data_IF_669029683726
#
_entry.id   IF_669029683726
#
_cell.length_a   1.000
_cell.length_b   1.000
_cell.length_c   1.000
_cell.angle_alpha   90.00
_cell.angle_beta   90.00
_cell.angle_gamma   90.00
#
_symmetry.space_group_name_H-M   'P 1'
#
loop_
_entity.id
_entity.type
_entity.pdbx_description
1 polymer ?
#
# COMPACT_ATOMS: atom_id res chain seq x y z
N UNK A 1 9.34 -4.84 -2.76
CA UNK A 1 10.22 -6.26 -2.08
C UNK A 1 11.76 -5.86 -1.85
N UNK A 2 12.45 -5.93 -0.84
CA UNK A 2 13.82 -5.80 -0.70
C UNK A 2 14.61 -6.32 -2.00
N UNK A 3 15.73 -5.69 -2.45
CA UNK A 3 16.55 -5.47 -3.27
C UNK A 3 17.70 -6.72 -3.20
N UNK A 4 18.06 -7.75 -4.39
CA UNK A 4 18.98 -9.10 -3.79
C UNK A 4 20.79 -8.10 -3.73
N UNK A 5 20.53 -7.09 -4.39
CA UNK A 5 21.92 -6.34 -4.07
C UNK A 5 22.22 -5.78 -2.73
N UNK A 6 20.95 -4.94 -2.37
CA UNK A 6 20.67 -4.66 -0.88
C UNK A 6 21.72 -5.96 -0.32
N UNK A 7 20.51 -7.22 -0.10
CA UNK A 7 20.83 -8.09 0.58
C UNK A 7 22.42 -8.83 0.61
N UNK A 8 23.14 -8.89 -0.39
CA UNK A 8 24.19 -9.29 -0.79
C UNK A 8 25.23 -8.48 0.00
N UNK A 9 24.80 -6.96 -0.23
CA UNK A 9 25.64 -5.97 0.51
C UNK A 9 26.17 -5.56 1.80
N UNK A 10 24.73 -5.82 2.36
CA UNK A 10 24.61 -5.33 3.42
C UNK A 10 23.38 -6.18 4.46
N UNK A 11 23.62 -7.50 4.35
CA UNK A 11 22.89 -8.55 5.00
C UNK A 11 22.50 -8.72 6.88
N UNK A 12 23.43 -8.29 7.41
CA UNK A 12 23.48 -7.93 8.61
C UNK A 12 22.93 -6.79 8.88
N UNK A 13 23.03 -5.47 8.43
CA UNK A 13 22.29 -4.26 8.33
C UNK A 13 20.57 -4.43 8.40
N UNK A 14 20.04 -5.36 6.95
CA UNK A 14 18.83 -5.57 7.21
C UNK A 14 18.88 -6.25 8.15
N UNK A 15 18.67 -7.58 8.57
CA UNK A 15 18.37 -8.19 9.93
C UNK A 15 18.03 -7.27 11.12
N UNK A 16 19.41 -6.38 11.79
CA UNK A 16 19.55 -5.43 12.50
C UNK A 16 18.03 -4.50 11.98
N UNK A 17 17.81 -4.06 11.33
CA UNK A 17 17.14 -2.75 11.00
C UNK A 17 15.54 -3.55 11.24
N UNK A 18 15.41 -4.87 10.68
CA UNK A 18 13.71 -5.23 10.57
C UNK A 18 14.05 -5.87 11.99
N UNK A 19 14.61 -6.48 12.68
CA UNK A 19 14.39 -6.25 13.73
C UNK A 19 13.83 -5.12 15.28
N UNK A 20 13.80 -4.35 14.23
CA UNK A 20 13.17 -2.72 14.85
C UNK A 20 11.56 -3.06 14.73
N UNK A 21 10.94 -3.76 13.45
CA UNK A 21 9.92 -4.59 13.22
C UNK A 21 9.53 -5.92 14.07
N UNK A 22 10.31 -6.04 15.18
CA UNK A 22 10.37 -7.24 15.52
C UNK A 22 10.22 -8.29 14.92
N UNK A 23 10.96 -8.33 14.06
CA UNK A 23 10.99 -9.43 12.69
C UNK A 23 12.20 -10.22 12.79
N UNK A 24 12.21 -11.71 12.89
CA UNK A 24 13.53 -12.07 12.95
C UNK A 24 14.00 -12.15 11.39
N UNK A 25 14.82 -11.93 10.90
CA UNK A 25 14.94 -12.06 9.21
C UNK A 25 16.33 -13.06 9.44
N UNK A 26 16.77 -13.29 10.36
CA UNK A 26 18.03 -13.82 9.90
C UNK A 26 18.72 -15.26 9.09
N UNK A 27 17.45 -16.28 9.52
CA UNK A 27 17.45 -17.68 8.61
C UNK A 27 16.54 -17.15 7.27
N UNK A 28 15.53 -16.11 7.12
CA UNK A 28 14.95 -16.21 5.53
C UNK A 28 16.32 -15.17 4.99
N UNK A 29 16.60 -14.11 5.78
CA UNK A 29 18.00 -13.33 4.94
C UNK A 29 18.73 -14.63 4.41
N UNK A 30 19.52 -15.58 5.07
CA UNK A 30 20.80 -16.77 4.93
C UNK A 30 19.98 -17.73 3.37
N UNK A 31 18.77 -18.29 3.51
CA UNK A 31 17.98 -18.64 2.34
C UNK A 31 17.62 -18.22 1.43
N UNK A 32 17.69 -16.84 1.16
CA UNK A 32 17.86 -15.65 0.20
C UNK A 32 19.08 -15.83 -0.84
N UNK A 33 20.01 -15.64 0.35
CA UNK A 33 21.43 -15.76 -0.40
C UNK A 33 21.87 -16.88 -0.75
N UNK A 34 21.19 -18.35 -0.35
CA UNK A 34 22.03 -19.57 -0.58
C UNK A 34 21.25 -19.96 -2.04
N UNK A 35 19.52 -19.73 -1.90
CA UNK A 35 18.97 -19.27 -3.15
C UNK A 35 19.50 -18.68 -4.25
N UNK A 36 19.95 -17.61 -4.41
CA UNK A 36 21.17 -16.74 -4.85
C UNK A 36 22.30 -16.81 -6.02
N UNK A 37 22.92 -17.56 -4.98
CA UNK A 37 24.03 -18.45 -4.81
C UNK A 37 23.77 -19.78 -6.13
N UNK A 38 22.92 -20.03 -5.44
CA UNK A 38 22.78 -21.16 -6.69
C UNK A 38 21.96 -21.09 -8.14
N UNK A 39 21.04 -19.64 -7.89
CA UNK A 39 20.69 -19.42 -9.08
C UNK A 39 21.57 -18.77 -10.16
N UNK A 40 22.82 -18.15 -9.10
CA UNK A 40 23.89 -17.88 -9.91
C UNK A 40 24.82 -18.69 -10.39
N UNK A 41 24.97 -19.83 -9.97
CA UNK A 41 25.77 -21.67 -10.32
C UNK A 41 24.92 -21.75 -12.03
N UNK A 42 23.67 -21.93 -11.81
CA UNK A 42 22.61 -22.50 -12.89
C UNK A 42 22.89 -21.56 -13.94
N UNK A 43 23.10 -20.34 -13.78
CA UNK A 43 23.27 -19.35 -14.96
C UNK A 43 24.31 -19.34 -15.49
N UNK A 44 25.48 -19.14 -14.39
CA UNK A 44 26.80 -19.23 -15.54
C UNK A 44 26.81 -21.00 -16.09
N UNK A 45 26.67 -21.74 -15.71
CA UNK A 45 26.39 -23.45 -16.45
C UNK A 45 25.57 -23.20 -17.58
N UNK A 46 24.40 -22.26 -17.67
CA UNK A 46 23.69 -22.26 -18.43
C UNK A 46 23.96 -21.52 -19.51
N UNK A 47 24.61 -20.44 -19.44
CA UNK A 47 25.36 -19.62 -20.59
C UNK A 47 26.81 -20.11 -20.99
N UNK A 48 27.79 -21.22 -20.42
CA UNK A 48 28.78 -21.56 -20.96
C UNK A 48 28.03 -23.06 -21.91
N UNK A 49 26.86 -23.56 -21.33
CA UNK A 49 26.10 -24.80 -22.26
C UNK A 49 25.32 -24.44 -23.38
N UNK A 50 25.06 -22.89 -23.64
CA UNK A 50 24.51 -22.20 -24.73
C UNK A 50 25.61 -22.13 -26.21
N UNK A 51 26.62 -21.24 -25.08
CA UNK A 51 27.91 -20.82 -26.05
C UNK A 51 28.82 -21.92 -26.54
N UNK A 52 28.80 -23.29 -26.05
CA UNK A 52 29.25 -24.33 -26.77
C UNK A 52 28.36 -24.89 -27.56
N UNK A 53 27.21 -24.82 -27.14
CA UNK A 53 26.30 -25.12 -28.55
C UNK A 53 26.33 -24.39 -29.47
N UNK A 54 26.09 -23.57 -29.11
CA UNK A 54 26.58 -22.20 -30.79
C UNK A 54 27.69 -22.16 -31.36
N UNK A 55 28.74 -22.87 -30.32
CA UNK A 55 30.47 -23.13 -30.96
C UNK A 55 30.00 -24.65 -31.94
N UNK A 56 29.82 -25.48 -31.26
CA UNK A 56 29.74 -26.68 -31.66
C UNK A 56 28.76 -26.65 -33.25
N UNK A 57 27.29 -26.00 -33.20
CA UNK A 57 26.40 -26.17 -34.28
C UNK A 57 27.28 -25.34 -35.58
N UNK A 58 28.19 -23.91 -35.28
CA UNK A 58 28.66 -23.68 -36.58
C UNK A 58 29.84 -25.01 -36.80
N UNK A 59 30.32 -25.93 -36.47
CA UNK A 59 31.27 -26.48 -37.08
C UNK A 59 30.53 -27.61 -37.73
N UNK A 60 29.51 -27.97 -37.51
CA UNK A 60 28.51 -28.98 -38.41
C UNK A 60 28.83 -28.51 -39.82
N UNK A 61 28.39 -27.37 -40.03
CA UNK A 61 28.58 -26.52 -41.40
C UNK A 61 29.90 -27.03 -42.03
N UNK A 62 31.19 -26.84 -41.67
CA UNK A 62 32.48 -26.69 -42.08
C UNK A 62 33.00 -28.46 -42.34
N UNK A 63 32.82 -29.67 -41.37
CA UNK A 63 32.48 -30.57 -41.30
C UNK A 63 32.09 -31.00 -42.55
N UNK A 64 30.66 -30.60 -42.69
CA UNK A 64 29.95 -31.33 -44.33
C UNK A 64 30.50 -30.34 -45.36
N UNK A 65 30.92 -29.20 -44.92
CA UNK A 65 31.23 -28.95 -46.43
C UNK A 65 32.74 -29.37 -46.92
N UNK A 66 33.42 -30.15 -45.92
CA UNK A 66 34.91 -30.61 -45.61
C UNK A 66 34.61 -31.84 -46.23
N UNK A 67 33.58 -32.53 -46.30
CA UNK A 67 33.00 -33.74 -46.99
C UNK A 67 33.47 -34.89 -45.39
N UNK A 68 33.45 -34.87 -44.66
CA UNK A 68 34.01 -35.42 -43.06
C UNK A 68 32.15 -35.54 -42.41
N UNK A 69 31.56 -36.65 -42.69
CA UNK A 69 30.00 -37.05 -42.65
C UNK A 69 30.05 -37.25 -41.31
N UNK A 70 31.07 -38.23 -40.76
CA UNK A 70 31.66 -38.69 -39.20
C UNK A 70 31.66 -37.69 -38.21
N UNK A 71 32.77 -37.02 -38.96
CA UNK A 71 32.94 -36.08 -37.80
C UNK A 71 31.59 -34.93 -37.29
N UNK A 72 30.70 -34.51 -38.61
CA UNK A 72 30.12 -34.10 -38.90
C UNK A 72 28.64 -34.37 -37.94
N UNK A 73 28.25 -35.99 -37.80
CA UNK A 73 27.62 -36.52 -36.91
C UNK A 73 28.04 -36.91 -35.59
N UNK A 74 28.90 -37.22 -35.22
CA UNK A 74 29.06 -37.10 -33.79
C UNK A 74 29.27 -35.74 -33.14
N UNK A 75 29.49 -34.44 -33.39
CA UNK A 75 29.22 -32.87 -33.36
C UNK A 75 28.05 -32.94 -33.19
N UNK A 76 26.89 -33.32 -34.35
CA UNK A 76 25.64 -33.57 -34.32
C UNK A 76 24.48 -33.93 -32.82
N UNK A 77 25.54 -35.07 -32.34
CA UNK A 77 25.19 -36.01 -31.05
C UNK A 77 25.48 -35.17 -29.86
N UNK A 78 26.48 -34.51 -30.08
CA UNK A 78 27.42 -33.44 -28.52
C UNK A 78 26.11 -32.36 -28.37
N UNK A 79 25.55 -31.54 -29.94
CA UNK A 79 24.61 -30.25 -30.10
C UNK A 79 23.28 -31.03 -29.27
N UNK A 80 23.26 -32.32 -29.55
CA UNK A 80 22.20 -32.74 -28.89
C UNK A 80 21.79 -33.18 -27.61
N UNK A 81 22.90 -33.67 -27.07
CA UNK A 81 23.41 -33.56 -25.63
C UNK A 81 23.33 -32.19 -25.17
N UNK A 82 24.16 -31.06 -25.03
CA UNK A 82 24.16 -29.61 -24.70
C UNK A 82 22.52 -29.27 -24.82
N UNK A 83 21.60 -29.47 -25.91
CA UNK A 83 20.45 -29.24 -25.88
C UNK A 83 19.47 -29.52 -25.13
N UNK A 84 19.55 -30.78 -24.80
CA UNK A 84 18.56 -31.47 -23.50
C UNK A 84 19.52 -30.65 -22.13
N UNK A 85 20.70 -30.61 -21.79
CA UNK A 85 21.12 -30.34 -20.52
C UNK A 85 20.61 -28.41 -20.18
N UNK A 86 20.95 -27.69 -21.86
CA UNK A 86 20.22 -27.27 -21.12
C UNK A 86 18.52 -26.35 -20.90
N UNK A 87 18.43 -27.35 -21.57
CA UNK A 87 16.54 -27.48 -21.32
C UNK A 87 16.46 -27.95 -19.65
N UNK A 88 17.30 -28.80 -19.17
CA UNK A 88 17.33 -28.95 -17.77
C UNK A 88 17.58 -28.26 -16.82
N UNK A 89 18.73 -26.74 -17.37
CA UNK A 89 19.22 -26.11 -16.42
C UNK A 89 18.43 -24.73 -16.88
N UNK A 90 17.58 -24.71 -17.51
CA UNK A 90 16.38 -23.88 -17.46
C UNK A 90 15.37 -24.08 -16.96
N UNK A 91 14.76 -24.83 -16.84
CA UNK A 91 13.79 -25.43 -15.73
C UNK A 91 14.55 -25.40 -14.84
N UNK A 92 15.68 -26.06 -13.61
CA UNK A 92 16.48 -25.68 -12.69
C UNK A 92 16.36 -24.41 -12.18
N UNK A 93 17.01 -23.12 -13.22
CA UNK A 93 16.22 -22.03 -13.00
C UNK A 93 15.31 -21.11 -12.55
N UNK A 94 14.00 -21.98 -13.49
CA UNK A 94 13.05 -21.23 -13.12
C UNK A 94 12.83 -21.77 -11.61
N UNK A 95 12.34 -23.23 -11.61
CA UNK A 95 12.37 -23.37 -9.89
C UNK A 95 12.98 -22.50 -9.00
N UNK A 96 14.36 -22.19 -9.08
CA UNK A 96 15.12 -21.24 -8.00
C UNK A 96 14.94 -19.79 -8.48
N UNK A 97 14.18 -19.56 -9.61
CA UNK A 97 13.81 -18.39 -9.24
C UNK A 97 12.49 -17.81 -8.60
N UNK A 98 11.74 -19.06 -8.82
CA UNK A 98 10.52 -19.09 -7.81
C UNK A 98 10.94 -19.30 -6.50
N UNK A 99 11.29 -19.95 -6.06
CA UNK A 99 11.85 -20.30 -4.66
C UNK A 99 12.59 -18.64 -4.22
N UNK A 100 13.34 -18.06 -4.52
CA UNK A 100 13.88 -17.07 -4.43
C UNK A 100 12.83 -15.88 -4.21
N UNK A 101 12.08 -15.96 -5.33
CA UNK A 101 11.18 -14.96 -5.07
C UNK A 101 9.91 -15.36 -3.62
N UNK A 102 9.63 -16.25 -3.64
CA UNK A 102 8.83 -16.91 -2.70
C UNK A 102 9.09 -16.53 -1.45
N UNK A 103 10.67 -16.19 -1.41
CA UNK A 103 11.53 -16.13 0.07
C UNK A 103 11.54 -14.12 -0.03
N UNK A 104 11.68 -13.60 -0.53
CA UNK A 104 11.97 -12.29 -0.59
C UNK A 104 10.60 -11.71 -0.72
N UNK A 105 9.23 -12.28 -0.70
CA UNK A 105 8.01 -11.60 -0.61
C UNK A 105 8.02 -11.76 1.35
N UNK A 106 8.48 -13.01 1.86
CA UNK A 106 8.20 -13.10 2.92
C UNK A 106 9.46 -11.53 4.04
N UNK A 107 9.86 -10.71 3.52
CA UNK A 107 10.91 -9.98 4.50
C UNK A 107 9.83 -8.69 4.15
N UNK A 108 9.81 -7.88 5.46
CA UNK A 108 8.73 -6.92 5.19
C UNK A 108 9.96 -5.79 4.53
N UNK A 109 9.11 -4.17 4.38
CA UNK A 109 10.48 -3.29 3.75
C UNK A 109 10.93 -2.77 5.15
N UNK A 110 12.47 -1.95 5.11
CA UNK A 110 13.12 -1.50 6.40
C UNK A 110 12.45 -0.65 7.18
N UNK A 111 12.59 -0.36 7.94
CA UNK A 111 12.27 1.13 8.64
C UNK A 111 13.06 1.89 8.62
N UNK A 112 12.99 2.97 8.52
CA UNK A 112 14.20 3.73 8.19
C UNK A 112 14.70 4.52 9.69
N UNK A 113 15.98 5.37 9.43
CA UNK A 113 16.62 5.47 10.99
C UNK A 113 15.72 6.19 11.72
N UNK A 114 14.03 6.98 11.77
CA UNK A 114 13.54 8.04 12.15
C UNK A 114 12.78 7.17 12.74
N UNK A 115 12.31 5.74 12.59
CA UNK A 115 11.32 4.89 12.91
C UNK A 115 12.03 4.55 14.36
N UNK A 116 10.93 5.06 15.66
CA UNK A 116 11.20 4.67 16.81
C UNK A 116 10.82 3.10 17.34
N UNK A 117 11.86 2.77 17.92
CA UNK A 117 11.48 1.45 19.21
C UNK A 117 10.27 1.45 19.57
N UNK A 118 9.59 -0.01 19.54
CA UNK A 118 7.87 0.39 20.34
C UNK A 118 7.65 -1.23 19.76
N UNK A 119 6.58 -2.06 20.34
CA UNK A 119 6.05 -2.89 20.20
C UNK A 119 4.19 -2.84 19.63
N UNK A 120 4.07 -2.03 20.49
CA UNK A 120 2.53 -1.85 20.15
C UNK A 120 1.93 -0.51 19.89
N UNK A 121 0.57 -0.01 19.45
CA UNK A 121 0.55 1.63 19.02
C UNK A 121 0.50 2.51 20.50
N UNK A 122 0.57 1.86 21.87
CA UNK A 122 0.99 3.07 22.52
C UNK A 122 2.15 2.89 22.85
N UNK A 123 3.44 2.51 21.75
CA UNK A 123 4.69 3.04 21.95
C UNK A 123 4.76 4.40 20.85
N UNK A 124 3.79 4.73 19.97
CA UNK A 124 3.78 5.24 18.75
C UNK A 124 3.90 7.04 19.94
N UNK A 125 4.81 7.74 19.25
CA UNK A 125 5.40 9.20 19.10
C UNK A 125 4.47 9.61 18.58
N UNK A 126 3.78 11.51 19.95
CA UNK A 126 3.12 12.08 19.21
C UNK A 126 3.66 13.13 19.27
N UNK A 127 3.98 13.36 17.84
CA UNK A 127 4.98 14.38 17.01
C UNK A 127 3.97 15.59 16.95
N UNK A 128 2.57 15.66 17.33
CA UNK A 128 2.13 17.21 17.40
C UNK A 128 0.59 17.03 17.96
N UNK A 129 -0.21 17.61 18.55
CA UNK A 129 -1.32 17.76 18.80
C UNK A 129 -1.93 19.51 18.12
N UNK A 130 -3.32 19.38 17.53
CA UNK A 130 -3.83 20.64 17.11
C UNK A 130 -5.59 20.32 17.56
N UNK A 131 -5.64 22.09 17.78
CA UNK A 131 -7.40 22.42 18.29
C UNK A 131 -7.45 21.15 19.79
N UNK A 132 -8.90 22.32 20.21
CA UNK A 132 -9.07 22.40 21.69
C UNK A 132 -9.77 20.71 21.59
N UNK A 133 -9.80 20.12 22.68
CA UNK A 133 -11.51 19.28 22.87
C UNK A 133 -12.47 19.89 23.59
N UNK A 134 -13.38 19.73 22.24
CA UNK A 134 -14.76 20.53 23.15
C UNK A 134 -15.15 19.58 24.41
N UNK A 135 -15.83 20.68 25.64
CA UNK A 135 -16.33 20.13 26.34
C UNK A 135 -18.21 19.95 26.06
N UNK A 136 -18.46 18.42 25.52
CA UNK A 136 -19.85 18.36 25.47
C UNK A 136 -20.25 17.86 26.90
N UNK A 137 -20.47 18.21 27.93
CA UNK A 137 -20.64 17.14 29.06
C UNK A 137 -21.05 15.65 28.49
N UNK A 138 -21.88 15.19 29.87
CA UNK A 138 -22.39 13.92 30.17
C UNK A 138 -23.33 13.42 29.23
N UNK A 139 -24.03 14.48 28.60
CA UNK A 139 -25.12 13.72 27.62
C UNK A 139 -24.59 13.35 26.41
N UNK A 140 -23.74 13.69 26.12
CA UNK A 140 -22.47 13.88 24.71
C UNK A 140 -23.29 12.54 24.03
N UNK A 141 -23.90 12.08 22.89
CA UNK A 141 -24.33 11.40 22.47
C UNK A 141 -23.04 10.50 21.39
N UNK A 142 -22.59 9.36 21.84
CA UNK A 142 -21.73 8.34 20.24
C UNK A 142 -22.71 8.71 19.00
N UNK A 143 -21.76 8.77 17.73
CA UNK A 143 -22.32 8.78 16.70
C UNK A 143 -23.45 7.55 15.70
N UNK A 144 -24.11 6.54 16.45
CA UNK A 144 -24.50 5.46 16.36
C UNK A 144 -25.70 5.81 17.40
N UNK A 145 -25.79 6.92 18.30
CA UNK A 145 -27.29 7.05 18.50
C UNK A 145 -27.91 8.13 17.83
N UNK A 146 -26.58 9.11 17.64
CA UNK A 146 -26.79 10.84 16.39
C UNK A 146 -27.45 9.63 15.43
N UNK A 147 -27.06 9.40 14.92
CA UNK A 147 -27.20 8.51 13.48
C UNK A 147 -28.75 7.82 13.47
N UNK A 148 -28.97 6.95 14.92
CA UNK A 148 -31.02 6.58 15.00
C UNK A 148 -31.28 8.01 15.38
N UNK A 149 -30.99 9.15 16.24
CA UNK A 149 -32.09 9.96 15.97
C UNK A 149 -32.30 10.83 15.22
N UNK A 150 -31.25 11.32 14.48
CA UNK A 150 -31.91 11.59 13.48
C UNK A 150 -31.98 10.98 11.71
N UNK A 151 -32.41 9.63 11.85
CA UNK A 151 -32.44 8.70 10.77
C UNK A 151 -31.58 8.73 9.50
N UNK A 152 -30.20 9.26 9.69
CA UNK A 152 -29.02 9.39 8.63
C UNK A 152 -28.36 8.18 8.33
N UNK A 153 -27.98 7.61 8.96
CA UNK A 153 -27.34 6.32 8.79
C UNK A 153 -28.41 5.03 9.54
N UNK A 154 -28.08 3.92 8.59
CA UNK A 154 -29.15 3.00 9.40
C UNK A 154 -27.92 1.47 9.46
N UNK A 155 -27.75 1.05 10.32
CA UNK A 155 -26.50 -0.15 11.03
C UNK A 155 -27.67 -1.65 10.57
N UNK A 156 -28.88 -1.40 11.14
CA UNK A 156 -29.59 -2.69 10.98
C UNK A 156 -30.43 -3.13 9.76
N UNK A 157 -30.40 -1.98 8.79
CA UNK A 157 -30.60 -1.97 7.30
C UNK A 157 -29.50 -2.90 6.75
N UNK A 158 -28.24 -2.45 7.13
CA UNK A 158 -27.05 -2.51 6.63
C UNK A 158 -26.98 -4.26 6.99
N UNK A 159 -27.37 -4.76 7.57
CA UNK A 159 -26.89 -6.04 8.36
C UNK A 159 -28.51 -6.84 7.64
N UNK A 160 -29.63 -6.25 7.29
CA UNK A 160 -30.61 -6.71 6.47
C UNK A 160 -29.41 -6.99 5.17
N UNK A 161 -29.13 -6.19 4.74
CA UNK A 161 -28.76 -6.40 3.18
C UNK A 161 -27.54 -7.14 2.89
N UNK A 162 -26.53 -7.28 4.11
CA UNK A 162 -25.42 -7.59 3.55
C UNK A 162 -24.75 -8.61 4.78
N UNK A 163 -24.92 -7.45 5.97
CA UNK A 163 -24.10 -7.96 7.31
C UNK A 163 -23.62 -7.37 8.14
N UNK A 164 -23.43 -7.56 9.33
CA UNK A 164 -22.53 -6.55 9.79
C UNK A 164 -21.38 -5.69 9.68
N UNK A 165 -21.41 -4.34 10.31
CA UNK A 165 -19.60 -3.48 9.26
C UNK A 165 -20.02 -3.08 7.87
N UNK A 166 -21.62 -2.88 7.45
CA UNK A 166 -21.78 -2.61 5.80
C UNK A 166 -23.49 -1.58 6.25
N UNK A 167 -22.84 -0.49 6.79
CA UNK A 167 -23.50 0.80 7.41
C UNK A 167 -24.48 1.59 5.64
N UNK A 168 -26.02 1.72 6.15
CA UNK A 168 -26.44 2.40 4.91
C UNK A 168 -26.90 3.83 5.33
N UNK A 169 -26.28 5.06 4.54
CA UNK A 169 -26.31 6.37 4.65
C UNK A 169 -27.62 6.54 4.24
N UNK A 170 -28.34 7.36 4.82
CA UNK A 170 -30.15 8.18 4.13
C UNK A 170 -29.97 9.10 4.58
N UNK A 171 -30.48 10.37 3.74
CA UNK A 171 -31.04 11.59 3.40
C UNK A 171 -29.91 12.31 3.96
N UNK A 172 -29.33 13.62 5.02
CA UNK A 172 -28.61 14.47 5.22
C UNK A 172 -27.42 13.56 5.31
N UNK A 173 -27.55 12.53 6.11
CA UNK A 173 -26.37 11.56 6.20
C UNK A 173 -25.57 11.09 4.85
N UNK A 174 -25.98 10.89 3.97
CA UNK A 174 -25.83 9.90 2.84
C UNK A 174 -25.26 11.61 1.79
N UNK A 175 -26.15 12.98 1.95
CA UNK A 175 -25.46 13.76 1.35
C UNK A 175 -24.36 14.26 2.10
N UNK A 176 -24.52 14.14 3.16
CA UNK A 176 -22.54 14.27 4.10
C UNK A 176 -21.65 13.90 4.09
N UNK A 177 -21.63 12.79 3.37
CA UNK A 177 -21.02 11.49 3.29
C UNK A 177 -20.24 12.30 1.41
N UNK A 178 -21.07 12.19 0.66
CA UNK A 178 -21.04 12.29 -0.41
C UNK A 178 -19.99 14.00 -1.05
N UNK A 179 -20.73 15.47 0.09
CA UNK A 179 -20.28 15.95 0.57
C UNK A 179 -18.47 16.22 0.73
N UNK A 180 -17.99 15.37 1.87
CA UNK A 180 -17.09 15.19 2.26
C UNK A 180 -15.98 14.40 1.03
N UNK A 181 -16.60 13.94 0.09
CA UNK A 181 -15.95 13.14 -1.03
C UNK A 181 -15.60 14.23 -2.07
N UNK A 182 -16.53 15.09 -2.14
CA UNK A 182 -16.23 16.06 -3.22
C UNK A 182 -15.22 17.18 -2.81
N UNK A 183 -15.09 17.72 -1.35
CA UNK A 183 -14.76 18.38 -0.98
C UNK A 183 -13.24 18.12 -0.68
N UNK A 184 -12.87 16.75 -0.54
CA UNK A 184 -11.52 15.93 -0.19
C UNK A 184 -11.14 15.88 -1.62
N UNK A 185 -11.49 15.77 -2.17
CA UNK A 185 -10.79 15.63 -3.76
C UNK A 185 -10.50 17.10 -4.65
N UNK A 186 -11.62 17.54 -4.26
CA UNK A 186 -11.35 19.03 -4.53
C UNK A 186 -10.26 19.93 -4.27
N UNK A 187 -10.05 19.59 -2.53
CA UNK A 187 -9.08 19.98 -2.08
C UNK A 187 -7.67 19.16 -2.58
N UNK A 188 -7.40 17.94 -2.72
CA UNK A 188 -5.92 17.85 -2.87
C UNK A 188 -6.01 18.27 -4.99
N UNK A 189 -6.66 18.42 -5.50
CA UNK A 189 -6.56 18.56 -6.88
C UNK A 189 -6.54 20.10 -6.98
N UNK A 190 -6.63 20.85 -6.29
CA UNK A 190 -5.67 22.64 -5.87
C UNK A 190 -4.52 22.17 -5.65
N UNK A 191 -4.04 21.14 -4.74
CA UNK A 191 -2.90 21.08 -4.36
C UNK A 191 -1.95 20.55 -5.22
N UNK A 192 -2.20 20.38 -6.58
CA UNK A 192 -1.83 19.84 -7.53
C UNK A 192 -1.60 18.24 -8.18
N UNK A 193 -2.70 17.72 -7.56
CA UNK A 193 -2.92 16.36 -7.49
C UNK A 193 -4.13 15.99 -8.88
N UNK A 194 -3.35 15.40 -9.31
CA UNK A 194 -4.53 14.12 -10.82
C UNK A 194 -5.05 13.42 -10.05
N UNK A 195 -6.87 14.13 -10.53
CA UNK A 195 -7.71 13.27 -9.55
C UNK A 195 -7.44 11.90 -10.81
N UNK A 196 -7.86 10.78 -10.24
CA UNK A 196 -7.74 9.56 -11.09
C UNK A 196 -9.10 8.85 -10.96
N UNK A 197 -10.33 8.09 -11.57
CA UNK A 197 -10.85 6.74 -11.05
C UNK A 197 -10.81 6.04 -11.43
N UNK A 198 -10.24 4.80 -10.23
CA UNK A 198 -9.88 3.55 -10.92
C UNK A 198 -11.03 2.84 -10.94
N UNK A 199 -10.70 1.06 -11.24
CA UNK A 199 -11.31 0.01 -11.00
C UNK A 199 -11.18 -0.01 -9.26
N UNK A 200 -12.67 -0.61 -8.99
CA UNK A 200 -12.71 -1.22 -7.25
C UNK A 200 -12.15 -3.21 -7.27
N UNK A 201 -12.07 -3.15 -8.31
CA UNK A 201 -11.44 -4.89 -8.59
C UNK A 201 -10.59 -4.60 -9.22
N UNK A 202 -8.99 -5.45 -8.60
CA UNK A 202 -8.02 -5.50 -9.42
C UNK A 202 -7.52 -6.97 -9.19
N UNK A 203 -6.79 -7.32 -10.66
CA UNK A 203 -6.06 -8.83 -10.55
C UNK A 203 -5.20 -8.56 -9.95
N UNK A 204 -4.32 -9.96 -9.28
CA UNK A 204 -3.52 -10.44 -8.13
C UNK A 204 -2.70 -9.71 -8.57
N UNK A 205 -1.68 -9.24 -9.77
CA UNK A 205 -0.68 -8.55 -9.93
C UNK A 205 -0.49 -7.06 -9.34
N UNK A 206 -1.77 -6.46 -8.92
CA UNK A 206 -1.80 -5.24 -8.85
C UNK A 206 -2.15 -5.46 -7.31
N UNK A 207 -2.59 -6.72 -6.80
CA UNK A 207 -2.35 -6.51 -5.13
C UNK A 207 -0.94 -6.87 -4.84
N UNK A 208 -0.05 -7.54 -5.29
CA UNK A 208 0.91 -7.95 -5.40
C UNK A 208 2.05 -6.46 -5.33
N UNK A 209 1.59 -5.89 -6.53
CA UNK A 209 2.00 -4.85 -7.02
C UNK A 209 3.00 -3.89 -5.75
N UNK A 210 1.64 -3.18 -4.77
CA UNK A 210 1.81 -3.04 -3.78
C UNK A 210 1.95 -3.25 -2.43
N UNK A 211 1.89 -4.61 -2.67
CA UNK A 211 1.94 -5.33 -1.13
C UNK A 211 1.16 -5.83 -0.38
N UNK A 212 -0.24 -5.80 -0.90
CA UNK A 212 -1.30 -6.73 -0.02
C UNK A 212 -1.30 -8.10 -0.42
N UNK A 213 -1.17 -8.72 -1.67
CA UNK A 213 -0.69 -9.93 -1.73
C UNK A 213 0.64 -10.39 -1.40
N UNK A 214 1.30 -11.69 -1.10
CA UNK A 214 0.09 -12.90 -0.50
C UNK A 214 -0.50 -12.11 0.79
N UNK A 215 -1.78 -12.23 0.78
CA UNK A 215 -2.85 -11.45 1.87
C UNK A 215 -2.48 -12.45 3.03
N UNK A 216 -1.37 -12.23 4.36
CA UNK A 216 -0.28 -13.28 5.32
C UNK A 216 -2.06 -12.99 6.27
N UNK A 217 -2.77 -11.90 6.43
CA UNK A 217 -3.90 -11.56 7.48
C UNK A 217 -4.76 -11.68 7.02
N UNK A 218 -5.55 -12.20 5.92
CA UNK A 218 -6.58 -12.70 5.65
C UNK A 218 -7.70 -11.24 4.92
N UNK A 219 -7.33 -10.15 4.60
CA UNK A 219 -7.98 -8.69 4.70
C UNK A 219 -8.60 -8.77 3.33
N UNK A 220 -7.85 -8.94 2.36
CA UNK A 220 -8.86 -8.90 0.90
C UNK A 220 -9.57 -9.74 0.91
N UNK A 221 -11.47 -8.90 0.56
CA UNK A 221 -12.08 -9.73 -0.42
C UNK A 221 -11.87 -10.18 -1.94
N UNK A 222 -11.96 -12.03 -1.96
CA UNK A 222 -11.43 -12.28 -3.07
C UNK A 222 -12.81 -12.88 -3.84
N UNK A 223 -12.93 -12.58 -5.43
CA UNK A 223 -13.86 -13.04 -6.13
C UNK A 223 -13.13 -14.36 -6.97
N UNK A 224 -13.43 -15.53 -6.57
CA UNK A 224 -12.72 -16.77 -7.09
C UNK A 224 -12.55 -16.83 -8.03
N UNK A 225 -14.20 -17.08 -8.58
CA UNK A 225 -14.42 -17.52 -9.87
C UNK A 225 -13.51 -16.56 -11.26
N UNK A 226 -13.12 -15.59 -10.66
CA UNK A 226 -12.69 -14.45 -11.67
C UNK A 226 -11.37 -14.19 -11.29
N UNK A 227 -10.29 -14.72 -10.01
CA UNK A 227 -9.81 -14.38 -9.52
C UNK A 227 -9.51 -12.60 -9.82
N UNK A 228 -10.35 -11.96 -9.31
CA UNK A 228 -10.26 -10.69 -8.92
C UNK A 228 -10.08 -10.53 -7.24
N UNK A 229 -9.95 -9.32 -6.93
CA UNK A 229 -9.82 -9.09 -5.53
C UNK A 229 -10.34 -7.69 -5.54
N UNK A 230 -11.28 -7.27 -4.43
CA UNK A 230 -11.83 -5.84 -4.17
C UNK A 230 -10.96 -4.93 -3.27
N UNK A 231 -10.96 -3.72 -3.65
CA UNK A 231 -9.39 -3.04 -3.05
C UNK A 231 -9.88 -2.60 -1.51
N UNK A 232 -8.96 -2.66 -1.03
CA UNK A 232 -8.86 -2.43 0.58
C UNK A 232 -8.59 -0.79 0.34
N UNK A 233 -8.27 -0.02 -0.80
CA UNK A 233 -7.72 1.05 -0.59
C UNK A 233 -6.62 1.84 -1.96
N UNK A 234 -7.21 3.01 -2.52
CA UNK A 234 -7.39 3.21 -4.12
C UNK A 234 -5.81 3.35 -4.06
N UNK A 235 -5.21 3.56 -3.16
CA UNK A 235 -3.59 2.99 -3.15
C UNK A 235 -3.49 1.77 -4.25
N UNK A 236 -3.83 0.62 -4.21
CA UNK A 236 -3.62 -0.63 -5.11
C UNK A 236 -3.83 -0.02 -6.53
N UNK A 237 -4.78 0.19 -7.10
CA UNK A 237 -5.12 0.80 -8.50
C UNK A 237 -4.42 1.74 -8.94
N UNK A 238 -4.27 2.84 -7.84
CA UNK A 238 -3.51 4.28 -8.64
C UNK A 238 -2.36 3.93 -8.96
N UNK A 239 -1.25 2.70 -7.42
CA UNK A 239 -0.14 2.70 -7.31
C UNK A 239 0.44 2.19 -8.71
N UNK A 240 -0.38 1.02 -9.13
CA UNK A 240 -0.32 -0.09 -10.24
C UNK A 240 -0.80 0.85 -11.70
N UNK A 241 -0.53 2.11 -11.87
CA UNK A 241 -0.81 3.05 -13.11
C UNK A 241 0.25 2.93 -13.72
N UNK A 242 1.65 3.37 -12.34
CA UNK A 242 2.93 2.90 -13.01
C UNK A 242 3.76 1.92 -13.50
N UNK A 243 2.77 0.45 -12.72
CA UNK A 243 3.48 -0.68 -13.10
C UNK A 243 4.00 -1.16 -14.34
N UNK A 244 5.46 -1.83 -14.27
CA UNK A 244 6.08 -1.82 -15.47
C UNK A 244 6.43 -0.79 -16.54
N UNK A 245 6.45 0.33 -15.92
CA UNK A 245 6.90 2.01 -16.38
C UNK A 245 8.42 2.73 -16.26
N UNK A 246 8.64 2.58 -16.71
CA UNK A 246 9.96 3.55 -17.15
C UNK A 246 10.13 5.03 -17.37
N UNK A 247 9.78 5.81 -16.41
CA UNK A 247 9.92 7.11 -16.01
C UNK A 247 11.17 8.06 -16.55
N UNK A 248 10.82 8.92 -16.84
CA UNK A 248 12.28 9.83 -16.93
C UNK A 248 12.29 10.83 -15.59
N UNK A 249 13.64 11.65 -14.92
CA UNK A 249 13.73 12.35 -14.09
C UNK A 249 12.84 12.88 -13.51
N UNK A 250 12.92 14.07 -15.05
CA UNK A 250 11.73 15.36 -15.51
C UNK A 250 10.56 15.08 -14.88
N UNK A 251 9.66 13.73 -15.02
CA UNK A 251 8.36 13.44 -14.61
C UNK A 251 8.12 13.86 -13.37
N UNK A 252 8.92 13.29 -12.43
CA UNK A 252 8.89 14.11 -11.06
C UNK A 252 8.31 14.93 -10.49
N UNK A 253 7.61 15.61 -9.56
CA UNK A 253 6.49 14.68 -8.63
C UNK A 253 6.03 14.08 -9.79
N UNK A 254 5.28 13.00 -9.47
CA UNK A 254 3.71 12.17 -9.96
C UNK A 254 3.01 12.48 -8.55
N UNK A 255 1.94 12.88 -8.42
CA UNK A 255 0.79 12.93 -7.79
C UNK A 255 -0.34 12.49 -8.36
N UNK A 256 -1.30 11.97 -7.55
CA UNK A 256 -2.64 11.42 -8.11
C UNK A 256 -3.46 11.36 -6.57
N UNK A 257 -4.51 11.50 -7.11
CA UNK A 257 -5.73 11.46 -5.96
C UNK A 257 -6.86 10.34 -6.16
N UNK A 258 -7.17 9.57 -5.62
CA UNK A 258 -8.81 9.16 -5.95
C UNK A 258 -9.59 8.99 -5.13
N UNK A 259 -10.82 8.56 -5.17
CA UNK A 259 -12.03 8.15 -4.37
C UNK A 259 -12.04 6.72 -4.55
N UNK A 260 -12.26 5.99 -3.61
CA UNK A 260 -12.64 4.97 -4.14
C UNK A 260 -13.91 4.16 -2.61
N UNK A 261 -14.55 3.52 -2.96
CA UNK A 261 -15.13 2.60 -1.78
C UNK A 261 -13.94 1.03 -1.59
N UNK A 262 -13.82 1.03 -0.60
CA UNK A 262 -12.50 0.12 0.43
C UNK A 262 -13.09 -1.12 0.99
N UNK A 263 -13.05 -2.06 0.63
CA UNK A 263 -13.59 -3.36 1.37
C UNK A 263 -12.00 -4.34 2.05
N UNK A 264 -12.71 -4.60 3.56
CA UNK A 264 -12.08 -4.91 4.07
C UNK A 264 -12.50 -6.18 4.69
N UNK A 265 -12.26 -6.85 4.79
CA UNK A 265 -12.47 -8.56 5.66
C UNK A 265 -12.70 -8.40 7.35
N UNK A 266 -11.85 -7.37 7.95
CA UNK A 266 -11.99 -7.40 9.23
C UNK A 266 -11.23 -8.29 10.60
N UNK A 267 -10.66 -9.27 9.77
CA UNK A 267 -10.08 -10.67 10.14
C UNK A 267 -9.64 -10.78 11.35
N UNK A 268 -10.22 -10.94 12.36
CA UNK A 268 -9.62 -11.13 14.17
C UNK A 268 -10.45 -9.76 15.22
N UNK A 269 -11.57 -9.36 14.18
CA UNK A 269 -11.74 -7.88 14.99
C UNK A 269 -13.30 -8.14 15.66
N UNK A 270 -13.30 -7.42 16.65
CA UNK A 270 -14.39 -8.20 17.88
C UNK A 270 -14.55 -6.82 18.88
N UNK A 271 -15.90 -7.00 19.42
CA UNK A 271 -16.69 -6.46 20.52
C UNK A 271 -16.42 -4.93 20.14
N UNK A 272 -16.24 -3.37 21.37
CA UNK A 272 -16.20 -2.46 21.42
C UNK A 272 -15.96 -1.46 19.85
N UNK A 273 -14.62 -1.90 19.28
CA UNK A 273 -13.84 -1.48 18.47
C UNK A 273 -14.88 -1.50 17.06
N UNK A 274 -16.17 -2.33 16.78
CA UNK A 274 -16.98 -2.71 15.69
C UNK A 274 -18.14 -1.77 15.84
N UNK A 275 -18.38 -1.04 16.76
CA UNK A 275 -19.64 -0.58 17.23
C UNK A 275 -19.72 1.20 15.79
N UNK A 276 -20.65 0.84 15.82
CA UNK A 276 -21.40 1.92 14.74
C UNK A 276 -20.12 1.82 13.02
N UNK A 277 -19.53 3.34 13.10
CA UNK A 277 -18.96 3.80 11.86
C UNK A 277 -17.02 3.43 12.21
N UNK A 278 -16.28 2.61 13.15
CA UNK A 278 -15.13 2.66 14.23
C UNK A 278 -14.36 1.95 12.86
N UNK A 279 -15.31 0.93 12.38
CA UNK A 279 -14.91 -0.53 12.11
C UNK A 279 -15.55 -0.75 11.06
N UNK A 280 -15.56 -0.90 9.71
CA UNK A 280 -16.52 -1.61 8.75
C UNK A 280 -15.54 -2.13 7.39
N UNK A 281 -16.57 -3.16 7.35
CA UNK A 281 -16.68 -4.21 6.28
C UNK A 281 -16.07 -3.29 5.00
N UNK A 282 -17.23 -2.15 4.61
CA UNK A 282 -17.13 -1.54 3.51
C UNK A 282 -17.62 0.09 4.18
N UNK A 283 -16.02 0.73 3.45
CA UNK A 283 -16.31 2.00 3.51
C UNK A 283 -15.42 2.67 2.63
N UNK A 284 -15.83 4.40 2.77
CA UNK A 284 -15.37 5.43 1.54
C UNK A 284 -13.59 5.72 1.81
N UNK A 285 -12.93 5.84 0.91
CA UNK A 285 -11.88 6.68 1.34
C UNK A 285 -10.96 7.47 0.04
N UNK A 286 -11.05 8.76 0.15
CA UNK A 286 -10.09 9.26 -0.51
C UNK A 286 -8.45 9.29 -0.05
N UNK A 287 -7.70 9.17 -1.63
CA UNK A 287 -6.35 8.84 -1.35
C UNK A 287 -5.56 9.60 -1.81
N UNK A 288 -4.45 9.96 -1.42
CA UNK A 288 -3.24 10.32 -2.12
C UNK A 288 -2.13 9.47 -2.64
N UNK A 289 -1.70 9.53 -3.87
CA UNK A 289 -0.28 8.85 -3.96
C UNK A 289 0.89 9.71 -4.59
N UNK A 290 1.77 9.66 -4.51
CA UNK A 290 2.94 10.45 -5.16
C UNK A 290 4.09 9.29 -5.00
N UNK A 291 4.84 9.43 -6.62
CA UNK A 291 5.95 9.07 -7.27
C UNK A 291 6.83 9.95 -6.75
N UNK A 292 8.28 9.38 -6.20
CA UNK A 292 8.98 10.99 -6.14
C UNK A 292 10.66 10.21 -6.20
N UNK A 293 11.61 10.93 -6.79
CA UNK A 293 12.78 10.39 -6.76
C UNK A 293 13.04 10.25 -5.56
N UNK A 294 14.44 8.74 -5.32
CA UNK A 294 14.20 8.60 -4.20
C UNK A 294 15.41 9.94 -2.96
N UNK A 295 15.82 10.77 -3.48
CA UNK A 295 16.50 11.77 -2.26
C UNK A 295 15.60 13.03 -2.45
N UNK A 296 14.64 12.79 -2.58
CA UNK A 296 13.52 13.81 -2.45
C UNK A 296 12.00 13.04 -1.61
N UNK A 297 12.22 11.84 -1.26
CA UNK A 297 11.02 11.26 -0.88
C UNK A 297 10.67 11.80 0.45
N UNK A 298 11.44 12.02 1.46
CA UNK A 298 11.40 11.89 2.56
C UNK A 298 11.07 13.85 2.36
N UNK A 299 11.20 14.53 1.53
CA UNK A 299 10.83 15.99 1.53
C UNK A 299 9.48 16.31 1.08
N UNK A 300 9.11 14.62 -0.19
CA UNK A 300 7.76 14.53 -0.09
C UNK A 300 6.66 14.47 0.81
N UNK A 301 7.65 12.82 1.66
CA UNK A 301 6.37 12.72 3.09
C UNK A 301 6.32 14.00 3.77
N UNK A 302 6.86 14.61 3.97
CA UNK A 302 6.84 16.13 5.01
C UNK A 302 5.51 16.99 4.29
N UNK A 303 5.52 16.79 3.03
CA UNK A 303 4.65 17.67 2.23
C UNK A 303 3.06 16.81 2.09
N UNK A 304 3.26 16.18 2.15
CA UNK A 304 1.94 15.01 2.18
C UNK A 304 1.50 15.00 3.62
N UNK A 305 2.25 15.29 4.46
CA UNK A 305 1.96 14.98 6.06
C UNK A 305 1.42 16.11 6.37
N UNK A 306 1.99 17.86 6.04
CA UNK A 306 1.60 18.81 6.01
C UNK A 306 0.01 19.18 5.01
N UNK A 307 -0.13 18.44 4.34
CA UNK A 307 -1.00 18.51 3.27
C UNK A 307 -2.27 18.08 4.58
N UNK A 308 -2.15 16.63 4.43
CA UNK A 308 -3.38 16.17 5.46
C UNK A 308 -3.54 16.80 6.48
N UNK A 309 -2.65 17.34 7.14
CA UNK A 309 -2.70 18.38 8.38
C UNK A 309 -3.53 19.44 8.04
N UNK A 310 -3.55 20.23 6.88
CA UNK A 310 -4.33 21.33 6.55
C UNK A 310 -5.94 20.97 6.40
N UNK A 311 -5.97 19.84 5.98
CA UNK A 311 -7.24 19.16 5.63
C UNK A 311 -7.95 19.15 6.63
N UNK A 312 -7.49 18.03 7.68
CA UNK A 312 -8.07 17.64 8.91
C UNK A 312 -8.36 19.33 9.87
N UNK A 313 -7.55 19.71 10.07
CA UNK A 313 -7.67 21.59 10.49
C UNK A 313 -8.66 22.04 9.69
N UNK A 314 -9.19 21.96 8.62
CA UNK A 314 -10.15 22.64 7.51
C UNK A 314 -11.79 22.43 8.25
N UNK A 315 -11.85 21.12 8.35
CA UNK A 315 -12.73 20.66 9.37
C UNK A 315 -12.84 20.83 10.68
N UNK A 316 -11.89 21.72 11.52
CA UNK A 316 -12.19 22.18 12.99
C UNK A 316 -12.22 20.93 13.64
N UNK A 317 -11.55 20.00 13.68
CA UNK A 317 -11.55 18.54 14.59
C UNK A 317 -10.24 18.63 15.46
N UNK A 318 -10.16 18.40 16.19
CA UNK A 318 -9.22 18.26 17.30
C UNK A 318 -8.57 16.75 16.41
N UNK A 319 -6.78 17.29 16.61
CA UNK A 319 -6.14 15.64 16.00
C UNK A 319 -4.94 16.02 17.04
N UNK A 320 -4.32 14.73 16.46
CA UNK A 320 -2.94 14.58 17.00
C UNK A 320 -2.17 13.93 16.03
N UNK A 321 -1.03 14.22 15.53
CA UNK A 321 -0.35 13.40 14.49
C UNK A 321 0.85 12.48 14.99
N UNK A 322 1.00 11.25 14.43
CA UNK A 322 1.74 10.01 15.59
C UNK A 322 2.17 9.57 14.44
N UNK A 323 3.92 9.46 14.75
CA UNK A 323 5.06 8.72 14.19
C UNK A 323 4.99 7.37 14.83
N UNK A 324 4.67 6.29 13.71
CA UNK A 324 4.46 4.92 14.21
C UNK A 324 5.96 4.16 14.90
N UNK A 325 5.94 3.63 15.95
CA UNK A 325 6.84 2.27 16.08
C UNK A 325 7.29 1.31 15.60
N UNK A 326 8.01 1.15 15.03
CA UNK A 326 8.65 -0.63 14.68
C UNK A 326 7.22 -1.69 14.44
N UNK A 327 6.96 -1.50 15.92
CA UNK A 327 5.92 -2.70 16.18
C UNK A 327 4.40 -2.33 15.22
N UNK A 328 4.13 -1.04 14.97
CA UNK A 328 2.85 -0.91 14.91
C UNK A 328 2.81 -0.47 13.18
N UNK A 329 4.04 -0.35 12.73
CA UNK A 329 4.16 -0.41 11.23
C UNK A 329 3.81 -1.61 10.51
N UNK A 330 3.16 -1.07 9.13
CA UNK A 330 2.71 -1.96 8.53
C UNK A 330 3.56 -2.68 7.73
N UNK A 331 3.53 -3.77 7.21
CA UNK A 331 4.53 -4.61 6.37
C UNK A 331 5.36 -3.72 5.33
N UNK A 332 5.02 -3.29 4.23
CA UNK A 332 5.69 -2.66 3.04
C UNK A 332 6.00 -0.88 3.40
N UNK A 333 5.43 -0.28 4.74
CA UNK A 333 5.95 0.98 5.01
C UNK A 333 7.78 1.25 5.53
N UNK A 334 8.46 2.10 5.12
CA UNK A 334 9.58 2.74 5.59
C UNK A 334 9.47 3.71 6.81
N UNK A 335 8.39 4.37 6.60
CA UNK A 335 7.75 5.58 8.04
C UNK A 335 6.28 5.62 7.63
N UNK A 336 6.05 5.64 8.62
CA UNK A 336 4.39 5.96 8.67
C UNK A 336 3.69 6.87 9.55
N UNK A 337 3.21 7.90 9.37
CA UNK A 337 2.46 9.22 10.13
C UNK A 337 1.12 9.01 10.09
N UNK A 338 0.78 8.52 11.20
CA UNK A 338 -0.97 8.52 11.74
C UNK A 338 -1.66 9.49 11.99
N UNK A 339 -2.45 10.11 11.46
CA UNK A 339 -3.65 11.30 12.01
C UNK A 339 -4.73 10.17 12.85
N UNK A 340 -4.68 10.74 13.86
CA UNK A 340 -6.44 10.62 14.63
C UNK A 340 -6.78 12.00 15.23
N UNK A 341 -8.36 12.13 15.20
CA UNK A 341 -9.14 12.69 15.45
C UNK A 341 -9.67 12.49 16.81
N UNK A 342 -9.71 13.81 17.43
CA UNK A 342 -10.67 12.98 18.98
C UNK A 342 -12.12 12.71 18.69
N UNK A 343 -12.87 11.72 19.00
CA UNK A 343 -14.00 11.40 19.58
C UNK A 343 -14.62 12.16 21.02
N UNK A 344 -15.35 12.84 21.34
CA UNK A 344 -15.45 13.44 22.68
C UNK A 344 -16.70 12.68 23.27
N UNK A 345 -17.24 12.25 22.47
CA UNK A 345 -18.54 11.35 22.94
C UNK A 345 -18.13 9.35 23.13
N UNK A 346 -16.90 9.37 22.64
CA UNK A 346 -16.37 8.31 22.77
C UNK A 346 -14.92 8.06 24.19
N UNK A 347 -14.72 9.49 24.09
CA UNK A 347 -13.50 9.93 25.23
C UNK A 347 -12.32 8.75 24.35
N UNK A 348 -11.96 8.93 23.55
CA UNK A 348 -11.13 8.29 22.31
C UNK A 348 -10.67 9.04 21.44
N UNK A 349 -9.40 8.87 20.87
CA UNK A 349 -8.82 8.99 19.63
C UNK A 349 -9.45 8.23 18.14
N UNK A 350 -9.64 8.53 16.95
CA UNK A 350 -9.88 8.04 16.12
C UNK A 350 -8.80 8.08 14.71
N UNK A 351 -8.46 7.26 14.51
CA UNK A 351 -7.70 7.38 13.03
C UNK A 351 -8.33 7.73 12.07
N UNK A 352 -8.06 8.37 11.32
CA UNK A 352 -8.40 8.76 10.09
C UNK A 352 -7.59 8.86 8.81
N UNK A 353 -6.41 9.08 9.25
CA UNK A 353 -5.48 8.90 8.14
C UNK A 353 -3.97 8.41 8.33
N UNK A 354 -3.38 7.46 7.67
CA UNK A 354 -2.05 7.07 7.16
C UNK A 354 -1.05 7.39 6.15
N UNK A 355 -0.10 8.58 6.41
CA UNK A 355 0.43 8.34 5.52
C UNK A 355 2.25 8.29 5.58
N UNK A 356 2.67 7.21 4.47
CA UNK A 356 3.74 6.39 4.32
C UNK A 356 4.29 6.81 3.47
N UNK A 357 5.64 6.70 3.57
CA UNK A 357 6.78 6.40 2.15
C UNK A 357 7.31 4.84 2.72
N UNK A 358 7.00 4.18 1.52
CA UNK A 358 7.68 3.15 0.86
C UNK A 358 9.08 2.95 0.63
N UNK A 359 9.58 3.64 0.37
CA UNK A 359 10.89 4.00 -0.73
C UNK A 359 10.74 3.37 -1.52
N UNK A 360 12.24 2.22 -2.20
CA UNK A 360 11.79 1.45 -3.36
C UNK A 360 11.51 0.57 -3.08
N UNK A 361 10.31 -0.30 -2.16
CA UNK A 361 9.63 -1.74 -1.82
C UNK A 361 8.64 -1.60 -2.99
N UNK A 362 7.99 -1.01 -2.85
CA UNK A 362 6.44 -1.23 -3.49
C UNK A 362 7.53 -1.12 -5.15
N UNK A 363 7.82 -0.52 -5.75
CA UNK A 363 8.53 0.27 -6.95
C UNK A 363 9.49 -0.78 -7.50
N UNK A 364 10.07 -1.68 -6.90
CA UNK A 364 11.12 -3.14 -6.76
C UNK A 364 9.96 -4.21 -7.05
N UNK A 365 8.29 -4.08 -6.53
CA UNK A 365 7.58 -5.03 -6.71
C UNK A 365 6.88 -4.70 -8.39
N UNK A 366 6.37 -3.41 -8.66
CA UNK A 366 5.68 -3.19 -9.47
C UNK A 366 6.55 -2.52 -10.81
N UNK A 367 7.88 -2.89 -10.56
CA UNK A 367 9.22 -2.80 -11.83
C UNK A 367 9.01 -1.25 -12.42
N UNK A 368 8.96 -0.34 -11.27
CA UNK A 368 8.70 1.12 -11.35
C UNK A 368 10.00 1.36 -11.37
N UNK A 369 10.58 2.10 -12.62
CA UNK A 369 11.90 2.75 -12.17
C UNK A 369 11.55 3.76 -13.12
N UNK A 370 12.96 4.27 -13.14
CA UNK A 370 13.22 5.69 -14.03
C UNK A 370 14.58 5.78 -14.45
N UNK A 371 14.88 6.62 -15.70
CA UNK A 371 16.27 6.81 -16.30
C UNK A 371 16.56 7.95 -15.09
N UNK A 372 17.91 8.76 -14.72
CA UNK A 372 18.32 9.91 -14.36
C UNK A 372 18.90 10.12 -15.07
N UNK A 373 19.43 11.53 -14.68
CA UNK A 373 20.37 12.59 -16.10
C UNK A 373 21.44 11.91 -16.73
N UNK A 374 22.05 10.99 -15.96
CA UNK A 374 23.21 10.05 -16.56
C UNK A 374 22.53 8.70 -17.63
N UNK A 375 21.77 8.08 -17.46
CA UNK A 375 20.83 7.71 -18.14
C UNK A 375 21.04 6.13 -17.38
N UNK A 376 21.01 6.38 -15.99
CA UNK A 376 21.38 5.12 -15.43
C UNK A 376 19.92 4.62 -14.64
N UNK A 377 19.50 3.61 -14.74
CA UNK A 377 18.22 2.84 -14.47
C UNK A 377 17.93 2.35 -12.70
N UNK A 378 17.17 3.23 -12.31
CA UNK A 378 17.02 3.37 -10.97
C UNK A 378 15.83 2.99 -10.58
N UNK A 379 15.45 2.89 -9.70
CA UNK A 379 13.77 2.40 -8.72
C UNK A 379 13.37 3.77 -8.14
N UNK A 380 12.56 4.21 -8.64
CA UNK A 380 11.58 5.37 -7.84
C UNK A 380 11.24 4.75 -6.44
N UNK A 381 10.55 6.06 -5.59
CA UNK A 381 9.93 6.10 -4.14
C UNK A 381 8.68 6.02 -4.18
N UNK A 382 7.91 5.60 -3.78
CA UNK A 382 6.81 5.77 -3.73
C UNK A 382 6.00 6.25 -1.99
N UNK A 383 5.05 6.74 -2.17
CA UNK A 383 3.90 7.38 -0.98
C UNK A 383 2.63 7.24 -1.04
N UNK A 384 2.19 6.89 -0.21
CA UNK A 384 0.53 7.12 -0.22
C UNK A 384 0.26 8.48 0.76
N UNK A 385 -1.00 8.26 1.28
CA UNK A 385 -1.74 8.70 2.69
C UNK A 385 -3.32 8.91 2.19
N UNK A 386 -3.60 8.70 2.93
CA UNK A 386 -5.29 9.02 3.12
C UNK A 386 -5.60 10.75 4.04
N UNK A 387 -6.44 10.83 2.08
CA UNK A 387 -7.05 12.19 2.21
C UNK A 387 -8.53 12.35 2.54
N UNK A 388 -9.25 11.42 3.72
CA UNK A 388 -9.04 11.23 4.48
C UNK A 388 -9.95 9.53 4.32
N UNK A 389 -9.95 8.73 5.37
CA UNK A 389 -11.09 7.65 5.33
C UNK A 389 -12.39 8.31 6.28
N UNK A 390 -13.40 8.16 5.69
CA UNK A 390 -14.82 8.98 6.04
C UNK A 390 -15.39 8.66 7.25
N UNK A 391 -15.63 6.94 7.47
CA UNK A 391 -16.52 7.01 8.53
C UNK A 391 -16.28 7.18 9.99
N UNK A 392 -14.76 7.56 10.05
CA UNK A 392 -14.31 7.76 11.60
C UNK A 392 -14.35 9.20 11.72
N UNK A 393 -14.31 10.04 10.48
CA UNK A 393 -14.68 11.95 10.22
C UNK A 393 -15.88 11.95 10.25
N UNK A 394 -17.25 11.01 9.45
CA UNK A 394 -18.42 11.08 10.06
C UNK A 394 -19.02 11.47 11.80
N UNK A 395 -18.10 9.63 12.25
CA UNK A 395 -18.42 9.58 13.32
C UNK A 395 -17.96 10.93 14.32
N UNK A 396 -16.23 11.45 14.26
CA UNK A 396 -15.91 12.86 15.05
C UNK A 396 -16.63 14.12 14.93
N UNK A 397 -17.38 14.31 13.01
CA UNK A 397 -18.13 15.62 13.06
C UNK A 397 -19.51 15.42 13.49
N UNK A 398 -20.03 14.15 13.59
CA UNK A 398 -21.21 14.37 13.93
C UNK A 398 -21.45 14.26 15.70
N UNK A 399 -20.28 13.48 16.34
CA UNK A 399 -20.01 14.08 17.93
C UNK A 399 -19.41 15.24 18.39
N UNK A 400 -18.45 15.95 17.77
CA UNK A 400 -17.96 16.99 17.70
C UNK A 400 -18.60 18.03 17.91
N UNK A 401 -19.47 18.55 16.91
CA UNK A 401 -20.24 18.82 16.66
C UNK A 401 -21.75 19.09 17.01
N UNK A 402 -22.54 18.28 17.78
CA UNK A 402 -23.42 18.24 17.85
C UNK A 402 -24.13 19.67 19.04
N UNK A 403 -25.40 19.71 19.01
CA UNK A 403 -25.82 21.05 19.81
C UNK A 403 -27.34 20.27 20.44
N UNK A 404 -27.78 21.50 20.93
CA UNK A 404 -29.40 21.29 21.55
C UNK A 404 -30.79 20.65 19.87
N UNK A 405 -29.89 22.20 19.17
CA UNK A 405 -30.55 22.14 17.99
C UNK A 405 -30.23 21.02 16.79
N UNK A 406 -28.86 20.43 17.23
CA UNK A 406 -28.79 19.34 15.73
C UNK A 406 -26.99 19.37 15.82
N UNK A 407 -26.77 18.80 15.03
CA UNK A 407 -25.67 18.65 15.02
C UNK A 407 -24.68 19.88 13.09
N UNK A 408 -24.02 20.54 13.57
CA UNK A 408 -23.43 21.78 13.06
C UNK A 408 -22.57 21.26 11.88
N UNK A 409 -22.90 21.80 11.01
CA UNK A 409 -22.28 21.09 9.41
C UNK A 409 -20.68 22.50 9.74
N UNK A 410 -19.46 21.87 9.76
CA UNK A 410 -18.45 23.09 9.67
C UNK A 410 -18.97 23.79 8.34
N UNK A 411 -18.26 25.09 8.07
CA UNK A 411 -18.53 25.80 7.29
C UNK A 411 -18.08 25.66 5.76
N UNK A 412 -16.92 24.80 5.62
CA UNK A 412 -15.97 24.69 4.39
C UNK A 412 -17.14 23.64 3.95
N UNK A 413 -18.05 23.10 4.47
CA UNK A 413 -18.61 21.77 3.78
C UNK A 413 -19.95 22.27 3.80
N UNK A 414 -20.69 23.07 3.95
CA UNK A 414 -22.23 23.84 3.40
C UNK A 414 -22.10 23.94 2.21
N UNK A 415 -21.10 24.88 1.23
CA UNK A 415 -21.42 24.46 -0.38
C UNK A 415 -21.83 23.01 -0.50
N UNK A 416 -21.08 22.42 0.00
CA UNK A 416 -21.21 20.83 -0.90
C UNK A 416 -22.34 19.93 -0.18
N UNK A 417 -22.73 20.36 1.05
CA UNK A 417 -23.99 20.11 1.51
C UNK A 417 -24.98 20.44 1.12
N UNK A 418 -25.28 21.75 1.11
CA UNK A 418 -26.38 22.59 0.86
C UNK A 418 -27.15 22.90 2.16
N UNK A 419 -26.91 22.30 2.97
CA UNK A 419 -27.34 22.56 4.65
C UNK A 419 -26.25 23.10 5.49
N UNK A 420 -26.42 23.76 6.65
CA UNK A 420 -25.66 23.92 7.70
C UNK A 420 -25.92 23.24 8.99
N UNK A 421 -27.38 22.37 9.39
CA UNK A 421 -27.40 21.59 10.17
C UNK A 421 -27.98 20.10 9.72
N UNK A 422 -27.76 19.22 10.94
CA UNK A 422 -28.61 18.23 10.86
C UNK A 422 -29.70 18.05 12.05
N UNK A 423 -30.86 18.35 11.77
CA UNK A 423 -32.28 18.60 12.86
C UNK A 423 -32.90 17.33 12.70
#
# INVERSE_FOLDING_TARGET
>A
MLTLKLLREQPDFVVERLAVKHFDAREIVNNILEADRRRRTLQAELDSCLASQKTLSSQIGALMKAGDKAGADKVKLQVAELKERSKALEADMDKSNKEQNDLLVLLPNLPCSQVPEGKTAEDNVVVKRVGDIPDLGPEALPHWELAKKYDIIDFDLGVKLTGAGFPVYKGKGARLQRALISYFLDFNTAAGYLEVEPPVMVNEASGFGTGQLPDKEGQMYHATVDNYYLVPTAEVPVTNIYRDVILQEKDFPVKMTAYTPCFRREAGSYGKDVRGLNRLHQFDKVEIVQLSLPERSYEALDGMVAHVEKLVTSLGLPFRILRLCGGDMSFTSAITYDFEVYSEAQKRWLEVSSVSNFESYQANRLHLRYKDSEGKMTLAHTLNGSSLALPRIVAALLENNQTEKGIIIPAILRPYTGFDIID
#
